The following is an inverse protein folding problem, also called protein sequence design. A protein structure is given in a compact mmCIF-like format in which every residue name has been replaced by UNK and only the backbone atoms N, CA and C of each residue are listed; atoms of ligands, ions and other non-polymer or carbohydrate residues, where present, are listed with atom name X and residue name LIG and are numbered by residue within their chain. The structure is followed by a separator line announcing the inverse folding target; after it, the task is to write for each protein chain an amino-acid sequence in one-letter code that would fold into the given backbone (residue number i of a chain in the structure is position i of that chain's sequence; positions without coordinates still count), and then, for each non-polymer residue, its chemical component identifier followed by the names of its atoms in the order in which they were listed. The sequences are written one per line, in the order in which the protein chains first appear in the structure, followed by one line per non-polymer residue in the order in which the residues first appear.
data_IF_918791472943
#
_entry.id   IF_918791472943
#
_cell.length_a   1.000
_cell.length_b   1.000
_cell.length_c   1.000
_cell.angle_alpha   90.00
_cell.angle_beta   90.00
_cell.angle_gamma   90.00
#
_symmetry.space_group_name_H-M   'P 1'
#
loop_
_entity.id
_entity.type
_entity.pdbx_description
1 polymer ?
#
# COMPACT_ATOMS: atom_id res chain seq x y z
N UNK A 1 48.46 -35.59 -11.32
CA UNK A 1 47.27 -35.11 -11.55
C UNK A 1 46.32 -35.09 -10.23
N UNK A 2 46.15 -34.42 -8.96
CA UNK A 2 45.86 -34.38 -7.83
C UNK A 2 44.60 -33.82 -7.78
N UNK A 3 43.36 -35.02 -7.84
CA UNK A 3 41.87 -34.57 -7.97
C UNK A 3 41.90 -34.26 -6.71
N UNK A 4 41.15 -32.39 -6.84
CA UNK A 4 40.48 -32.05 -5.87
C UNK A 4 38.88 -32.44 -5.47
N UNK A 5 38.96 -33.22 -4.21
CA UNK A 5 37.73 -33.90 -4.07
C UNK A 5 37.30 -32.47 -3.56
N UNK A 6 35.80 -32.50 -3.88
CA UNK A 6 34.80 -31.34 -3.41
C UNK A 6 34.31 -31.70 -1.71
N UNK A 7 33.86 -31.56 -0.91
CA UNK A 7 33.61 -31.16 -0.01
C UNK A 7 32.30 -31.43 0.27
N UNK A 8 32.18 -32.92 0.49
CA UNK A 8 30.53 -32.92 0.53
C UNK A 8 30.01 -32.14 1.95
N UNK A 9 29.05 -31.57 1.40
CA UNK A 9 28.15 -31.33 2.86
C UNK A 9 27.17 -32.01 3.02
N UNK A 10 27.86 -32.71 4.30
CA UNK A 10 27.11 -33.42 5.00
C UNK A 10 25.62 -32.48 6.00
N UNK A 11 24.51 -32.76 5.51
CA UNK A 11 23.11 -32.31 6.24
C UNK A 11 23.31 -32.55 7.40
N UNK A 12 23.54 -31.33 8.46
CA UNK A 12 23.68 -31.32 9.87
C UNK A 12 22.49 -30.90 9.86
N UNK A 13 21.87 -31.85 11.10
CA UNK A 13 20.51 -31.78 11.18
C UNK A 13 20.39 -30.30 12.18
N UNK A 14 19.77 -29.17 11.58
CA UNK A 14 19.27 -27.98 12.24
C UNK A 14 18.98 -28.29 13.21
N UNK A 15 19.09 -27.85 14.60
CA UNK A 15 18.63 -28.18 15.48
C UNK A 15 18.28 -26.88 16.08
N UNK A 16 16.84 -26.16 15.36
CA UNK A 16 16.82 -24.91 15.61
C UNK A 16 15.21 -24.76 15.16
N UNK A 17 14.14 -24.16 16.32
CA UNK A 17 13.34 -23.70 15.20
C UNK A 17 13.08 -22.91 13.82
N UNK A 18 12.11 -23.34 13.03
CA UNK A 18 12.10 -23.06 11.92
C UNK A 18 11.27 -21.51 11.93
N UNK A 19 11.39 -20.44 12.37
CA UNK A 19 11.29 -19.06 12.20
C UNK A 19 10.64 -18.28 11.36
N UNK A 20 10.02 -17.55 11.05
CA UNK A 20 9.34 -17.01 10.00
C UNK A 20 10.63 -15.37 10.06
N UNK A 21 11.37 -15.04 9.38
CA UNK A 21 11.83 -13.73 9.81
C UNK A 21 11.58 -12.53 9.08
N UNK A 22 10.78 -12.88 8.06
CA UNK A 22 9.74 -12.10 7.33
C UNK A 22 8.61 -11.96 6.76
N UNK A 23 7.62 -11.06 7.04
CA UNK A 23 6.06 -11.45 6.32
C UNK A 23 6.00 -9.94 5.82
N UNK A 24 5.43 -10.31 4.36
CA UNK A 24 5.14 -9.09 3.82
C UNK A 24 4.03 -9.33 2.50
N UNK A 25 3.42 -8.33 2.15
CA UNK A 25 2.31 -8.18 1.12
C UNK A 25 2.61 -7.44 0.30
N UNK A 26 2.37 -7.96 -1.14
CA UNK A 26 2.97 -7.36 -2.24
C UNK A 26 4.48 -7.18 -2.12
N UNK A 27 4.76 -5.81 -2.33
CA UNK A 27 6.31 -5.59 -2.08
C UNK A 27 6.43 -4.40 -1.29
N UNK A 28 4.94 -4.51 -0.06
CA UNK A 28 5.41 -3.35 0.90
C UNK A 28 6.25 -3.84 1.88
N UNK A 29 7.32 -3.82 2.56
CA UNK A 29 8.49 -4.06 3.87
C UNK A 29 7.90 -4.09 4.71
N UNK A 30 6.28 -3.56 5.38
CA UNK A 30 5.66 -3.48 5.69
C UNK A 30 3.87 -3.61 6.32
N UNK A 31 3.41 -3.25 7.39
CA UNK A 31 1.56 -3.02 7.19
C UNK A 31 1.82 -1.69 6.30
N UNK A 32 0.41 -1.87 5.23
CA UNK A 32 0.19 -1.23 3.95
C UNK A 32 -1.17 -0.71 4.26
N UNK A 33 -1.05 -0.06 3.34
CA UNK A 33 -2.33 0.80 3.28
C UNK A 33 -2.68 0.85 1.82
N UNK A 34 -4.36 0.74 1.02
CA UNK A 34 -4.11 1.04 -0.08
C UNK A 34 -3.83 -0.16 -0.85
N UNK A 35 -3.67 -1.47 -0.91
CA UNK A 35 -3.26 -2.59 -1.42
C UNK A 35 -4.21 -2.23 -2.84
N UNK A 36 -4.14 -2.02 -3.70
CA UNK A 36 -4.88 -2.06 -5.01
C UNK A 36 -5.00 -3.37 -6.14
N UNK A 37 -4.62 -4.07 -5.10
CA UNK A 37 -5.38 -5.32 -5.92
C UNK A 37 -6.24 -6.07 -5.00
N UNK A 38 -6.93 -7.03 -5.29
CA UNK A 38 -7.84 -8.08 -5.47
C UNK A 38 -7.54 -9.27 -4.52
N UNK A 39 -6.26 -9.56 -5.29
CA UNK A 39 -5.41 -11.19 -5.10
C UNK A 39 -4.20 -10.39 -4.44
N UNK A 40 -3.83 -9.89 -3.56
CA UNK A 40 -1.98 -9.40 -3.29
C UNK A 40 -1.33 -11.12 -2.79
N UNK A 41 -0.46 -10.40 -3.79
CA UNK A 41 0.73 -12.04 -2.83
C UNK A 41 1.29 -11.99 -2.05
N UNK A 42 1.76 -12.46 -0.84
CA UNK A 42 2.71 -12.77 0.27
C UNK A 42 3.94 -13.08 -0.14
N UNK A 43 5.04 -12.66 0.94
CA UNK A 43 6.39 -13.07 0.45
C UNK A 43 6.55 -13.40 2.05
N UNK A 44 7.65 -14.52 3.05
CA UNK A 44 8.01 -14.47 3.79
C UNK A 44 9.81 -15.26 3.55
N UNK A 45 10.15 -15.13 4.78
CA UNK A 45 11.71 -15.87 4.53
C UNK A 45 11.12 -16.48 5.60
N UNK A 46 12.88 -17.55 5.68
CA UNK A 46 12.96 -18.80 7.02
C UNK A 46 13.93 -18.23 7.51
N UNK A 47 14.23 -19.00 9.04
CA UNK A 47 15.64 -18.73 9.71
C UNK A 47 16.69 -19.68 9.02
N UNK A 48 15.91 -20.76 8.41
CA UNK A 48 17.10 -22.02 7.98
C UNK A 48 16.70 -22.55 6.78
N UNK A 49 16.96 -23.71 6.41
CA UNK A 49 16.69 -24.56 5.68
C UNK A 49 15.06 -25.38 5.74
N UNK A 50 14.04 -25.12 4.87
CA UNK A 50 13.26 -25.96 4.90
C UNK A 50 13.10 -27.18 4.94
N UNK A 51 12.51 -28.45 5.92
CA UNK A 51 12.51 -29.62 5.62
C UNK A 51 11.10 -29.55 4.16
N UNK A 52 11.23 -30.93 3.27
CA UNK A 52 10.87 -30.98 2.27
C UNK A 52 9.56 -31.25 2.62
N UNK A 53 8.94 -31.87 4.09
CA UNK A 53 7.61 -32.42 4.18
C UNK A 53 6.60 -30.69 5.09
N UNK A 54 7.31 -29.82 5.20
CA UNK A 54 6.74 -29.18 6.00
C UNK A 54 5.98 -28.21 5.03
N UNK A 55 4.87 -27.51 5.86
CA UNK A 55 3.98 -26.73 5.46
C UNK A 55 3.97 -25.30 6.47
N UNK A 56 3.24 -24.15 5.72
CA UNK A 56 2.95 -22.90 5.72
C UNK A 56 1.53 -22.86 6.17
N UNK A 57 1.07 -23.05 7.52
CA UNK A 57 -0.18 -22.51 8.19
C UNK A 57 -0.26 -20.85 8.06
N UNK A 58 -0.77 -19.95 6.84
CA UNK A 58 -1.20 -18.87 7.08
C UNK A 58 -2.66 -18.92 7.66
N UNK A 59 -2.75 -17.65 8.43
CA UNK A 59 -3.93 -17.40 9.34
C UNK A 59 -4.45 -16.42 8.73
N UNK A 60 -5.96 -15.52 8.68
CA UNK A 60 -6.21 -13.86 8.08
C UNK A 60 -7.55 -14.12 9.25
N UNK A 61 -7.47 -12.68 10.06
CA UNK A 61 -8.39 -12.11 10.08
C UNK A 61 -8.76 -11.05 9.31
N UNK A 62 -10.18 -11.32 8.89
CA UNK A 62 -10.47 -10.01 7.53
C UNK A 62 -11.85 -9.04 7.93
N UNK A 63 -11.68 -8.44 8.05
CA UNK A 63 -12.71 -7.38 8.52
C UNK A 63 -13.08 -6.22 7.36
N UNK A 64 -14.51 -6.40 6.93
CA UNK A 64 -15.03 -6.03 5.67
C UNK A 64 -15.68 -5.18 6.88
N UNK A 65 -15.74 -3.55 6.73
CA UNK A 65 -16.88 -2.46 7.06
C UNK A 65 -18.43 -3.21 6.80
N UNK A 66 -18.89 -2.66 8.45
CA UNK A 66 -20.08 -2.91 8.62
C UNK A 66 -20.42 -4.35 8.85
N UNK A 67 -19.48 -5.44 8.61
CA UNK A 67 -19.51 -7.00 8.44
C UNK A 67 -18.58 -6.98 10.08
N UNK A 68 -19.43 -8.43 10.52
CA UNK A 68 -18.28 -9.12 11.43
C UNK A 68 -16.80 -9.49 10.90
N UNK A 69 -15.89 -9.77 11.86
CA UNK A 69 -14.47 -10.00 11.47
C UNK A 69 -14.90 -11.90 11.31
N UNK A 70 -13.83 -11.85 10.45
CA UNK A 70 -14.36 -13.70 9.82
C UNK A 70 -12.72 -14.01 10.00
N UNK A 71 -12.46 -14.99 10.90
CA UNK A 71 -11.13 -15.82 10.54
C UNK A 71 -10.92 -17.12 9.67
N UNK A 72 -9.93 -17.23 8.57
CA UNK A 72 -9.68 -17.73 7.57
C UNK A 72 -8.64 -18.40 7.74
N UNK A 73 -7.97 -19.92 7.35
CA UNK A 73 -7.04 -20.77 7.63
C UNK A 73 -6.96 -21.37 6.03
N UNK A 74 -5.70 -21.53 5.83
CA UNK A 74 -5.27 -22.47 4.69
C UNK A 74 -3.28 -22.91 5.05
N UNK A 75 -3.46 -23.71 4.69
CA UNK A 75 -1.78 -25.13 4.99
C UNK A 75 -1.61 -25.04 3.54
N UNK A 76 -0.20 -24.50 3.03
CA UNK A 76 0.55 -24.28 1.63
C UNK A 76 1.97 -25.55 1.77
N UNK A 77 2.08 -25.83 0.93
CA UNK A 77 3.27 -26.20 0.82
C UNK A 77 4.90 -25.31 1.45
N UNK A 78 5.66 -25.48 1.99
CA UNK A 78 6.52 -24.70 2.44
C UNK A 78 7.56 -24.48 1.85
N UNK A 79 7.46 -23.43 0.85
CA UNK A 79 8.74 -23.57 -0.24
C UNK A 79 9.23 -22.50 -0.68
N UNK A 80 9.61 -21.77 -1.51
CA UNK A 80 10.38 -20.64 -1.75
C UNK A 80 9.80 -19.16 -0.85
N UNK A 81 8.69 -18.99 -0.25
CA UNK A 81 7.59 -18.25 0.66
C UNK A 81 7.80 -16.89 -0.15
N UNK A 82 7.79 -16.83 -1.85
CA UNK A 82 7.86 -15.86 -2.49
C UNK A 82 7.19 -15.90 -3.85
N UNK A 83 6.12 -14.28 -3.72
CA UNK A 83 5.22 -14.13 -4.79
C UNK A 83 3.91 -15.08 -4.52
N UNK A 84 4.03 -16.03 -3.48
CA UNK A 84 3.18 -16.79 -3.21
C UNK A 84 1.56 -16.26 -3.14
N UNK A 85 0.70 -17.12 -4.61
CA UNK A 85 -0.67 -16.54 -4.42
C UNK A 85 -1.77 -16.24 -3.66
N UNK A 86 -2.54 -15.39 -3.96
CA UNK A 86 -3.82 -15.05 -2.88
C UNK A 86 -4.76 -16.67 -2.54
N UNK A 87 -4.86 -17.08 -1.87
CA UNK A 87 -5.59 -18.54 -1.43
C UNK A 87 -7.08 -18.36 -1.42
N UNK A 88 -7.67 -17.21 -1.05
CA UNK A 88 -8.75 -16.56 -0.33
C UNK A 88 -9.71 -15.83 -1.30
N UNK A 89 -10.96 -15.66 -0.81
CA UNK A 89 -11.80 -14.99 -1.71
C UNK A 89 -11.01 -13.35 -2.29
N UNK A 90 -11.06 -12.80 -3.23
CA UNK A 90 -11.15 -11.88 -3.36
C UNK A 90 -11.49 -10.66 -2.36
N UNK A 91 -10.12 -9.88 -2.22
CA UNK A 91 -10.42 -8.75 -1.13
C UNK A 91 -11.89 -8.11 -1.90
N UNK A 92 -12.16 -7.12 -0.81
CA UNK A 92 -12.99 -5.73 -1.14
C UNK A 92 -12.61 -4.45 -0.56
N UNK A 93 -13.14 -3.24 -1.48
CA UNK A 93 -13.16 -2.20 -1.08
C UNK A 93 -12.80 -2.23 0.51
N UNK A 94 -11.78 -1.55 1.48
CA UNK A 94 -11.44 -0.96 2.49
C UNK A 94 -11.45 -1.82 3.57
N UNK A 95 -11.37 -3.17 3.17
CA UNK A 95 -11.21 -4.95 3.93
C UNK A 95 -9.87 -4.33 4.69
N UNK A 96 -9.80 -4.84 5.51
CA UNK A 96 -8.60 -4.80 6.75
C UNK A 96 -8.80 -6.34 6.95
N UNK A 97 -7.62 -6.96 6.33
CA UNK A 97 -6.54 -7.99 7.11
C UNK A 97 -5.31 -7.67 7.47
N UNK A 98 -5.59 -8.67 8.89
CA UNK A 98 -4.55 -9.06 9.95
C UNK A 98 -4.09 -10.85 9.36
N UNK A 99 -3.04 -10.62 9.12
CA UNK A 99 -2.67 -12.27 8.83
C UNK A 99 -0.91 -12.50 9.52
N UNK A 100 -1.12 -14.01 9.70
CA UNK A 100 0.48 -14.32 9.95
C UNK A 100 0.65 -15.76 9.62
N UNK A 101 1.98 -16.20 9.81
CA UNK A 101 2.56 -17.32 8.77
C UNK A 101 3.52 -18.23 9.99
N UNK A 102 2.76 -19.55 10.07
CA UNK A 102 3.64 -20.23 10.97
C UNK A 102 4.44 -21.41 10.20
N UNK A 103 5.91 -21.80 10.34
CA UNK A 103 6.15 -23.19 9.79
C UNK A 103 5.21 -24.30 10.41
N UNK A 104 4.72 -25.89 9.99
CA UNK A 104 4.16 -26.41 10.47
C UNK A 104 4.82 -27.77 9.76
N UNK A 105 4.97 -28.84 11.02
CA UNK A 105 4.97 -30.53 9.86
C UNK A 105 3.83 -30.69 9.42
N UNK A 106 3.85 -32.01 8.42
CA UNK A 106 2.77 -32.65 7.56
C UNK A 106 1.75 -33.21 8.83
N UNK A 107 2.21 -33.18 9.80
CA UNK A 107 1.18 -33.56 11.17
C UNK A 107 0.18 -32.22 11.55
N UNK A 108 0.63 -31.12 11.08
CA UNK A 108 0.05 -29.35 11.34
C UNK A 108 0.76 -29.24 12.52
N UNK A 109 1.84 -29.96 13.11
CA UNK A 109 2.25 -29.41 14.99
C UNK A 109 3.53 -28.52 14.34
N UNK A 110 3.38 -26.97 14.93
CA UNK A 110 4.52 -26.49 14.61
C UNK A 110 6.28 -26.36 15.28
N UNK A 111 6.60 -25.98 13.86
CA UNK A 111 8.08 -26.00 13.67
C UNK A 111 8.85 -24.78 14.64
N UNK A 112 7.89 -23.89 14.27
CA UNK A 112 8.41 -22.32 14.89
C UNK A 112 7.66 -21.54 15.36
N UNK A 113 7.79 -20.38 15.68
CA UNK A 113 6.98 -19.60 16.14
C UNK A 113 6.12 -19.16 15.18
N UNK A 114 5.04 -18.11 15.83
CA UNK A 114 4.46 -17.62 14.50
C UNK A 114 4.91 -16.59 14.25
N UNK A 115 5.05 -15.93 13.07
CA UNK A 115 5.35 -14.43 12.52
C UNK A 115 4.86 -13.53 13.23
N UNK A 116 5.05 -11.99 12.97
CA UNK A 116 4.48 -10.85 13.70
C UNK A 116 2.99 -11.38 12.65
N UNK A 117 2.51 -10.67 13.07
CA UNK A 117 0.96 -9.71 12.39
C UNK A 117 1.15 -8.94 11.65
N UNK A 118 0.93 -9.09 10.20
CA UNK A 118 1.07 -8.26 9.32
C UNK A 118 -0.71 -7.64 9.12
N UNK A 119 -0.30 -6.14 9.03
CA UNK A 119 -1.70 -5.63 8.75
C UNK A 119 -1.81 -5.06 7.63
N UNK A 120 -2.52 -5.10 6.81
CA UNK A 120 -2.74 -4.25 5.49
C UNK A 120 -4.57 -4.00 5.57
N UNK A 121 -4.12 -2.97 3.97
CA UNK A 121 -5.86 -2.82 3.89
C UNK A 121 -5.96 -2.69 2.92
N UNK A 122 -7.45 -2.96 2.37
CA UNK A 122 -7.38 -3.19 0.82
C UNK A 122 -7.68 -1.50 0.34
N UNK A 123 -7.52 -1.08 -0.73
CA UNK A 123 -7.70 0.36 -1.62
C UNK A 123 -9.72 0.61 -1.98
N UNK A 124 -9.58 1.00 -3.10
CA UNK A 124 -10.87 1.43 -3.35
C UNK A 124 -10.76 0.56 -5.20
N UNK A 125 -11.81 -0.33 -5.32
CA UNK A 125 -11.75 -1.35 -6.07
C UNK A 125 -12.79 -0.77 -6.75
N UNK A 126 -13.89 -0.62 -6.33
CA UNK A 126 -14.95 0.15 -7.38
C UNK A 126 -15.01 1.79 -8.05
N UNK A 127 -16.02 1.85 -9.05
CA UNK A 127 -16.36 3.04 -9.57
C UNK A 127 -17.01 4.14 -8.61
N UNK A 128 -17.93 3.53 -8.01
CA UNK A 128 -18.85 3.87 -7.16
C UNK A 128 -17.82 4.43 -5.63
N UNK A 129 -17.10 3.52 -5.26
CA UNK A 129 -15.76 4.05 -4.08
C UNK A 129 -15.37 5.28 -4.20
N UNK A 130 -14.92 6.07 -5.58
CA UNK A 130 -14.73 7.15 -5.36
C UNK A 130 -15.90 8.03 -5.71
N UNK A 131 -15.82 8.97 -4.84
CA UNK A 131 -17.07 9.95 -4.27
C UNK A 131 -16.60 11.25 -4.73
N UNK A 132 -15.22 11.66 -4.50
CA UNK A 132 -14.62 12.87 -5.14
C UNK A 132 -14.68 13.26 -6.13
N UNK A 133 -14.63 14.55 -6.66
CA UNK A 133 -13.47 14.79 -8.15
C UNK A 133 -12.48 15.41 -8.18
N UNK A 134 -11.55 15.34 -9.09
CA UNK A 134 -10.47 16.02 -9.36
C UNK A 134 -10.89 17.76 -9.26
N UNK A 135 -10.77 17.92 -8.46
CA UNK A 135 -10.40 20.22 -8.02
C UNK A 135 -9.44 20.81 -8.57
N UNK A 136 -9.02 21.95 -9.39
CA UNK A 136 -8.03 22.11 -9.76
C UNK A 136 -8.62 23.83 -9.83
N UNK A 137 -7.88 25.06 -10.56
CA UNK A 137 -7.16 26.53 -10.74
C UNK A 137 -8.65 26.82 -11.52
N UNK A 138 -9.78 27.64 -10.82
CA UNK A 138 -10.64 27.84 -11.70
C UNK A 138 -10.21 29.06 -12.83
N UNK A 139 -8.87 29.64 -12.77
CA UNK A 139 -8.34 30.84 -13.70
C UNK A 139 -7.97 30.13 -14.74
N UNK A 140 -7.77 31.16 -15.69
CA UNK A 140 -7.61 30.61 -17.09
C UNK A 140 -6.15 30.99 -16.91
N UNK A 141 -4.97 29.60 -16.98
CA UNK A 141 -3.77 29.43 -16.79
C UNK A 141 -2.76 30.37 -18.25
N UNK A 142 -1.80 30.85 -17.94
CA UNK A 142 -0.98 31.24 -19.39
C UNK A 142 -0.07 30.42 -20.01
N UNK A 143 -0.22 30.36 -21.32
CA UNK A 143 0.29 29.45 -22.38
C UNK A 143 1.79 29.37 -21.50
N UNK A 144 2.24 30.25 -21.35
CA UNK A 144 3.49 30.24 -21.15
C UNK A 144 3.93 29.36 -19.79
N UNK A 145 5.31 28.92 -20.40
CA UNK A 145 6.02 27.64 -18.73
C UNK A 145 6.05 28.30 -17.28
N UNK A 146 5.49 29.40 -17.29
CA UNK A 146 5.73 30.27 -16.11
C UNK A 146 4.11 30.05 -15.46
N UNK A 147 3.85 29.22 -15.06
CA UNK A 147 2.66 28.65 -14.47
C UNK A 147 2.56 28.44 -12.29
N UNK A 148 2.16 29.17 -12.04
CA UNK A 148 1.73 29.42 -11.02
C UNK A 148 1.20 28.09 -10.27
N UNK A 149 1.97 27.57 -9.61
CA UNK A 149 1.81 26.24 -8.83
C UNK A 149 0.49 26.42 -7.55
N UNK A 150 -0.66 25.98 -8.17
CA UNK A 150 -2.25 26.28 -7.36
C UNK A 150 -2.18 25.61 -5.95
N UNK A 151 -2.53 26.15 -4.96
CA UNK A 151 -2.63 26.08 -3.59
C UNK A 151 -4.05 25.91 -3.50
N UNK A 152 -5.11 24.18 -3.02
CA UNK A 152 -6.03 24.36 -2.98
C UNK A 152 -6.18 24.02 -1.50
N UNK A 153 -7.22 24.65 -1.07
CA UNK A 153 -7.86 24.82 0.48
C UNK A 153 -9.53 24.14 0.88
N UNK A 154 -9.29 23.74 1.61
CA UNK A 154 -10.99 22.91 2.18
C UNK A 154 -10.89 23.08 3.96
N UNK A 155 -12.06 23.41 4.48
CA UNK A 155 -12.62 23.06 5.72
C UNK A 155 -13.45 22.10 5.68
N UNK A 156 -13.78 21.38 7.14
CA UNK A 156 -14.45 20.32 7.15
C UNK A 156 -14.72 20.44 8.58
N UNK A 157 -15.61 20.19 8.91
CA UNK A 157 -16.08 20.29 10.53
C UNK A 157 -16.63 18.79 10.96
N UNK A 158 -16.23 18.53 11.74
CA UNK A 158 -15.61 17.01 12.89
C UNK A 158 -16.83 17.30 14.02
N UNK A 159 -18.42 16.35 14.27
CA UNK A 159 -18.70 16.90 15.02
C UNK A 159 -17.97 15.85 16.14
N UNK A 160 -17.50 14.89 16.50
CA UNK A 160 -16.64 13.98 17.27
C UNK A 160 -15.30 13.65 17.00
N UNK A 161 -14.60 13.40 17.66
CA UNK A 161 -12.85 13.02 17.31
C UNK A 161 -12.93 11.95 16.88
N UNK A 162 -12.57 11.54 15.51
CA UNK A 162 -12.46 10.60 14.86
C UNK A 162 -11.63 9.35 15.80
N UNK A 163 -12.52 8.14 15.66
CA UNK A 163 -11.34 6.94 15.35
C UNK A 163 -11.09 6.38 14.65
N UNK A 164 -11.42 6.34 13.44
CA UNK A 164 -10.70 6.05 12.19
C UNK A 164 -10.37 7.10 10.95
N UNK A 165 -9.76 7.47 10.13
CA UNK A 165 -9.96 8.25 9.03
C UNK A 165 -8.97 7.60 8.09
N UNK A 166 -9.18 7.78 6.37
CA UNK A 166 -8.26 7.71 5.93
C UNK A 166 -8.48 8.86 4.67
N UNK A 167 -7.81 9.11 4.11
CA UNK A 167 -7.23 10.41 3.12
C UNK A 167 -7.19 9.28 1.73
N UNK A 168 -7.47 9.09 0.86
CA UNK A 168 -6.99 8.62 -0.33
C UNK A 168 -6.99 9.93 -1.61
N UNK A 169 -5.95 9.65 -1.75
CA UNK A 169 -5.06 10.73 -2.16
C UNK A 169 -4.58 10.41 -3.69
N UNK A 170 -4.62 11.59 -4.79
CA UNK A 170 -3.93 11.29 -5.83
C UNK A 170 -3.92 12.64 -6.32
N UNK A 171 -3.36 13.35 -8.03
CA UNK A 171 -2.89 14.25 -8.35
C UNK A 171 -3.04 14.25 -10.66
N UNK A 172 -3.47 14.59 -10.70
CA UNK A 172 -2.92 14.95 -12.40
C UNK A 172 -1.60 16.15 -12.35
N UNK A 173 -0.54 15.83 -12.12
CA UNK A 173 0.81 16.33 -11.56
C UNK A 173 0.89 15.58 -10.28
N UNK A 174 1.86 16.46 -9.49
CA UNK A 174 2.10 15.90 -7.93
C UNK A 174 1.50 17.17 -6.90
N UNK A 175 1.35 16.36 -5.75
CA UNK A 175 0.87 16.49 -4.55
C UNK A 175 1.40 16.42 -3.20
N UNK A 176 1.22 17.40 -2.52
CA UNK A 176 1.52 17.50 -1.11
C UNK A 176 0.30 17.81 -0.27
N UNK A 177 -0.03 17.09 0.64
CA UNK A 177 -1.33 17.47 1.29
C UNK A 177 -1.02 17.58 3.06
N UNK A 178 -1.11 18.64 3.31
CA UNK A 178 -1.63 18.71 4.91
C UNK A 178 -3.34 18.86 5.73
N UNK A 179 -2.84 18.52 7.02
CA UNK A 179 -4.21 18.98 7.37
C UNK A 179 -3.47 19.51 8.78
N UNK A 180 -4.40 20.33 9.70
CA UNK A 180 -4.12 21.81 10.44
C UNK A 180 -2.89 21.91 10.67
N UNK A 181 -2.16 22.00 9.38
CA UNK A 181 -0.82 22.73 9.35
C UNK A 181 0.51 21.31 9.71
N UNK A 182 -0.23 20.41 9.71
CA UNK A 182 0.66 19.10 9.96
C UNK A 182 0.47 18.27 8.53
N UNK A 183 2.09 18.19 7.66
CA UNK A 183 2.13 16.71 6.36
C UNK A 183 1.51 15.98 6.67
N UNK A 184 0.52 15.40 5.54
CA UNK A 184 0.62 14.42 5.97
C UNK A 184 1.23 13.21 5.26
N UNK A 185 1.94 12.00 5.90
CA UNK A 185 2.94 11.16 5.48
C UNK A 185 3.96 11.65 5.11
N UNK A 186 5.35 10.94 5.11
CA UNK A 186 6.55 11.70 4.49
C UNK A 186 7.41 11.01 3.15
N UNK A 187 5.84 11.25 2.34
CA UNK A 187 6.38 10.49 1.00
C UNK A 187 6.57 11.80 0.03
N UNK A 188 7.00 11.31 -0.42
CA UNK A 188 7.35 12.85 -1.79
C UNK A 188 7.28 12.40 -3.61
N UNK A 189 7.13 13.32 -3.73
CA UNK A 189 6.57 13.11 -5.26
C UNK A 189 5.99 12.48 -5.76
N UNK A 190 4.26 12.66 -4.82
CA UNK A 190 2.98 11.58 -4.94
C UNK A 190 2.71 12.22 -6.12
N UNK A 191 1.44 11.35 -6.76
CA UNK A 191 1.45 10.18 -6.85
C UNK A 191 2.48 9.70 -8.13
N UNK A 192 3.67 10.11 -7.97
CA UNK A 192 4.36 9.08 -9.17
C UNK A 192 4.34 9.48 -10.52
N UNK A 193 5.10 8.74 -11.11
CA UNK A 193 4.79 8.97 -12.78
C UNK A 193 4.68 7.23 -13.04
N UNK A 194 3.38 7.23 -13.46
CA UNK A 194 2.42 6.22 -14.38
C UNK A 194 2.19 6.66 -16.14
N UNK A 195 1.86 5.69 -16.61
CA UNK A 195 1.06 6.24 -17.86
C UNK A 195 -0.36 6.81 -17.60
N UNK A 196 -0.65 7.76 -17.49
CA UNK A 196 -1.68 8.40 -17.46
C UNK A 196 -2.63 8.33 -18.39
N UNK A 197 -2.63 7.95 -19.41
CA UNK A 197 -3.73 7.69 -20.25
C UNK A 197 -4.41 6.23 -19.57
N UNK A 198 -3.83 5.33 -18.97
CA UNK A 198 -4.26 4.14 -18.09
C UNK A 198 -4.48 3.65 -17.02
N UNK A 199 -3.83 4.89 -15.79
CA UNK A 199 -3.86 4.60 -14.80
C UNK A 199 -3.00 5.88 -14.29
N UNK A 200 -3.64 6.39 -12.62
CA UNK A 200 -2.99 7.37 -11.82
C UNK A 200 -2.98 6.33 -10.71
N UNK A 201 -1.65 6.77 -9.74
CA UNK A 201 -1.41 5.90 -8.36
C UNK A 201 -2.61 6.63 -7.68
N UNK A 202 -2.78 5.57 -6.80
CA UNK A 202 -3.53 6.62 -5.33
C UNK A 202 -2.82 5.87 -4.47
N UNK A 203 -2.68 7.01 -3.33
CA UNK A 203 -1.95 6.73 -2.03
C UNK A 203 -2.95 6.57 -0.79
N UNK A 204 -2.93 6.14 0.02
CA UNK A 204 -4.11 6.08 1.10
C UNK A 204 -3.35 6.59 3.00
N UNK A 205 -3.61 7.36 3.18
CA UNK A 205 -2.74 7.49 4.05
C UNK A 205 -3.96 7.58 5.65
N UNK A 206 -3.58 6.98 6.68
CA UNK A 206 -3.91 7.00 7.84
C UNK A 206 -3.75 8.29 8.65
N UNK A 207 -5.01 9.47 8.63
CA UNK A 207 -5.00 10.82 8.83
C UNK A 207 -5.36 11.06 10.65
N UNK A 208 -6.24 9.90 11.12
CA UNK A 208 -6.61 9.84 11.88
C UNK A 208 -5.84 10.56 13.57
N UNK A 209 -4.89 10.75 13.52
CA UNK A 209 -3.94 11.64 14.87
C UNK A 209 -3.87 12.99 13.89
N UNK A 210 -4.06 13.20 12.91
CA UNK A 210 -4.38 15.07 12.24
C UNK A 210 -5.50 15.54 12.41
N UNK A 211 -6.60 14.64 13.06
CA UNK A 211 -8.00 15.45 12.97
C UNK A 211 -8.67 15.63 14.36
N UNK A 212 -9.32 16.40 14.27
CA UNK A 212 -9.61 16.66 16.01
C UNK A 212 -11.16 16.60 15.44
N UNK A 213 -11.60 16.59 17.04
CA UNK A 213 -13.52 17.68 17.01
C UNK A 213 -13.73 19.05 16.67
N UNK A 214 -14.38 19.43 15.84
CA UNK A 214 -14.45 21.02 15.74
C UNK A 214 -14.37 20.52 14.28
N UNK A 215 -13.52 22.69 13.69
CA UNK A 215 -13.20 22.65 12.45
C UNK A 215 -11.57 22.13 12.01
N UNK A 216 -11.79 21.35 11.15
CA UNK A 216 -10.15 20.97 10.69
C UNK A 216 -9.95 22.03 9.27
N UNK A 217 -8.33 22.27 9.00
CA UNK A 217 -8.31 22.58 7.65
C UNK A 217 -7.39 21.68 6.91
N UNK A 218 -7.59 21.55 5.67
CA UNK A 218 -7.00 20.56 4.94
C UNK A 218 -6.36 21.11 3.30
N UNK A 219 -4.82 21.29 3.20
CA UNK A 219 -4.78 22.09 2.00
C UNK A 219 -3.72 21.13 1.51
N UNK A 220 -3.21 21.07 -0.12
CA UNK A 220 -3.15 20.32 -0.58
C UNK A 220 -1.89 21.51 -1.82
N UNK A 221 -0.50 21.35 -2.12
CA UNK A 221 0.18 22.11 -2.98
C UNK A 221 0.53 21.08 -4.32
N UNK A 222 -0.13 22.01 -5.32
CA UNK A 222 -0.03 20.93 -6.30
C UNK A 222 1.42 21.73 -7.58
N UNK A 223 2.15 20.55 -7.78
CA UNK A 223 3.21 20.58 -8.89
C UNK A 223 2.71 20.22 -9.96
N UNK A 224 3.05 20.22 -11.24
CA UNK A 224 2.72 20.23 -12.90
C UNK A 224 3.55 19.05 -12.87
N UNK A 225 4.67 18.15 -12.09
CA UNK A 225 5.51 17.52 -12.14
C UNK A 225 5.73 16.14 -13.53
N UNK A 226 5.22 14.92 -13.91
CA UNK A 226 5.47 14.42 -15.04
C UNK A 226 4.32 14.66 -15.89
N UNK A 227 3.09 14.88 -15.36
CA UNK A 227 1.81 14.91 -16.19
C UNK A 227 1.92 16.07 -17.32
N UNK A 228 2.29 17.42 -16.84
CA UNK A 228 2.20 18.45 -17.48
C UNK A 228 3.19 19.39 -17.67
N UNK A 229 4.00 19.18 -17.12
CA UNK A 229 5.69 19.24 -16.73
C UNK A 229 6.34 19.15 -18.12
N UNK A 230 7.57 19.56 -18.30
CA UNK A 230 8.50 19.67 -19.55
C UNK A 230 8.98 18.11 -19.39
N UNK A 231 8.95 17.42 -20.09
CA UNK A 231 9.47 15.77 -20.32
C UNK A 231 10.52 16.14 -21.71
N UNK A 232 11.57 15.57 -21.62
CA UNK A 232 12.64 14.98 -22.75
C UNK A 232 13.84 16.00 -22.65
N UNK A 233 14.77 16.02 -23.73
CA UNK A 233 15.81 16.56 -23.85
C UNK A 233 15.85 18.19 -24.52
N UNK A 234 17.04 18.92 -24.47
CA UNK A 234 16.58 20.26 -25.49
C UNK A 234 15.19 20.86 -25.46
N UNK A 235 14.85 21.08 -23.64
CA UNK A 235 13.77 22.16 -23.64
C UNK A 235 12.34 20.72 -23.75
N UNK A 236 12.35 20.38 -24.11
CA UNK A 236 11.67 19.05 -24.02
C UNK A 236 10.13 19.73 -24.09
N UNK A 237 8.79 18.71 -24.25
CA UNK A 237 7.48 19.00 -24.19
C UNK A 237 6.83 19.09 -23.32
N UNK A 238 5.95 20.63 -22.66
CA UNK A 238 5.06 20.30 -21.73
C UNK A 238 3.35 19.59 -22.19
N UNK A 239 3.08 19.38 -21.44
CA UNK A 239 1.75 18.85 -21.33
C UNK A 239 1.26 17.73 -21.87
N UNK A 240 2.70 16.65 -22.11
CA UNK A 240 2.62 15.29 -22.84
C UNK A 240 0.90 14.53 -22.29
N UNK A 241 1.06 14.44 -20.83
CA UNK A 241 -0.37 13.85 -20.88
C UNK A 241 -1.78 14.62 -20.34
N UNK A 242 -1.37 15.82 -20.27
CA UNK A 242 -2.62 17.20 -20.44
C UNK A 242 -1.96 18.20 -19.61
N UNK A 243 -3.04 19.64 -19.73
CA UNK A 243 -3.20 20.78 -19.63
C UNK A 243 -3.60 21.54 -18.40
N UNK A 244 -4.14 20.73 -17.79
CA UNK A 244 -4.99 21.02 -16.46
C UNK A 244 -4.32 20.13 -15.23
N UNK A 245 -4.03 20.64 -14.45
CA UNK A 245 -3.37 20.28 -13.01
C UNK A 245 -4.81 20.24 -11.97
N UNK A 246 -4.84 19.25 -11.21
CA UNK A 246 -6.08 18.95 -9.99
C UNK A 246 -5.45 17.85 -9.37
N UNK A 247 -6.27 18.06 -8.20
CA UNK A 247 -6.29 17.20 -7.01
C UNK A 247 -7.41 16.32 -6.77
N UNK A 248 -7.08 14.85 -6.59
CA UNK A 248 -8.08 14.06 -6.28
C UNK A 248 -7.83 14.36 -4.28
N UNK A 249 -9.26 13.84 -3.61
CA UNK A 249 -8.82 14.00 -2.53
C UNK A 249 -10.17 13.66 -1.95
N UNK A 250 -10.08 11.89 -1.13
CA UNK A 250 -11.43 11.64 -0.64
C UNK A 250 -10.78 11.36 0.52
N UNK A 251 -11.30 12.09 1.77
CA UNK A 251 -11.47 12.02 3.35
C UNK A 251 -12.43 10.90 3.57
N UNK A 252 -12.39 10.13 4.26
CA UNK A 252 -13.67 9.22 5.19
C UNK A 252 -13.56 8.95 6.88
N UNK A 253 -14.24 9.06 7.31
CA UNK A 253 -13.86 9.30 8.71
C UNK A 253 -14.95 8.57 9.28
N UNK A 254 -14.21 7.73 10.57
CA UNK A 254 -15.49 6.84 11.05
C UNK A 254 -15.46 7.60 12.84
#
# INVERSE_FOLDING_TARGET
MTATTVPQIVPGTLTGDLDITSFTVEHYPGDALGIAVRAPRMNWTYSHTVPEDAQILLTLTRRVPGSKPREEKTYLPADDGVLVPWQFEPLVSREEVFATVQAVSASHKPLGAVSRTLHFEAGLFEEFDHVADFVGPSWAEPESDHRHLPLVRTEIELKDQPVRARLYLTALGLVEAEINGAKVGNDALIPGWTNYEQRVEMWTYDVTENLSAGTNAMGFWLGDGWYRGRLGFDGGYANYYGDRIGVFAQLEVE
#
